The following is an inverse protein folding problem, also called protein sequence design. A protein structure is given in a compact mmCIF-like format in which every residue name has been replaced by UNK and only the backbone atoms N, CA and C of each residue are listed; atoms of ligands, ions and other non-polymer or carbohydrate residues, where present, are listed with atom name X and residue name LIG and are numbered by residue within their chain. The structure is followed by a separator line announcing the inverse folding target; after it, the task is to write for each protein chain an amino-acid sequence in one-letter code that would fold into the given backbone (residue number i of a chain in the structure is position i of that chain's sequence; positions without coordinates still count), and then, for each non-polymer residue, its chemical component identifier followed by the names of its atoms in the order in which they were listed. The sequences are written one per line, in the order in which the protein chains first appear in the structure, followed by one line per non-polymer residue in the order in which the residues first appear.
data_IF_052531006686
#
_entry.id   IF_052531006686
#
_cell.length_a   1.000
_cell.length_b   1.000
_cell.length_c   1.000
_cell.angle_alpha   90.00
_cell.angle_beta   90.00
_cell.angle_gamma   90.00
#
_symmetry.space_group_name_H-M   'P 1'
#
loop_
_entity.id
_entity.type
_entity.pdbx_description
1 polymer ?
#
# COMPACT_ATOMS: atom_id res chain seq x y z
N UNK A 1 -25.87 -19.64 -30.73
CA UNK A 1 -25.00 -18.90 -29.25
C UNK A 1 -25.03 -19.51 -27.70
N UNK A 2 -24.30 -20.33 -26.99
CA UNK A 2 -24.35 -20.91 -26.10
C UNK A 2 -24.15 -19.86 -25.10
N UNK A 3 -24.69 -18.85 -24.46
CA UNK A 3 -24.62 -18.13 -23.72
C UNK A 3 -24.46 -18.76 -22.16
N UNK A 4 -23.75 -18.97 -21.29
CA UNK A 4 -23.57 -19.52 -19.90
C UNK A 4 -23.52 -18.34 -19.37
N UNK A 5 -24.60 -17.83 -18.23
CA UNK A 5 -24.68 -17.34 -17.41
C UNK A 5 -24.40 -17.46 -16.27
N UNK A 6 -23.80 -17.14 -15.40
CA UNK A 6 -23.06 -17.26 -14.32
C UNK A 6 -23.68 -16.32 -13.19
N UNK A 7 -24.55 -17.04 -12.17
CA UNK A 7 -25.32 -15.76 -11.66
C UNK A 7 -24.88 -16.57 -10.17
N UNK A 8 -24.50 -15.18 -9.22
CA UNK A 8 -25.01 -15.12 -7.77
C UNK A 8 -24.84 -16.22 -6.65
N UNK A 9 -23.66 -16.79 -6.70
CA UNK A 9 -23.30 -17.40 -5.46
C UNK A 9 -21.45 -17.52 -5.39
N UNK A 10 -20.97 -16.79 -6.45
CA UNK A 10 -19.94 -16.49 -6.27
C UNK A 10 -19.51 -16.04 -4.62
N UNK A 11 -18.94 -16.93 -3.70
CA UNK A 11 -18.67 -16.58 -2.79
C UNK A 11 -17.25 -16.03 -2.51
N UNK A 12 -16.16 -16.88 -3.22
CA UNK A 12 -15.57 -16.01 -3.55
C UNK A 12 -14.64 -15.48 -4.65
N UNK A 13 -13.52 -14.24 -5.16
CA UNK A 13 -13.11 -14.10 -6.22
C UNK A 13 -11.77 -14.01 -6.25
N UNK A 14 -10.63 -14.27 -6.82
CA UNK A 14 -9.56 -13.94 -7.10
C UNK A 14 -8.98 -13.51 -8.65
N UNK A 15 -8.00 -12.64 -8.57
CA UNK A 15 -7.77 -12.76 -10.38
C UNK A 15 -6.25 -12.23 -10.10
N UNK A 16 -5.66 -12.70 -11.15
CA UNK A 16 -4.32 -12.30 -11.43
C UNK A 16 -4.52 -11.53 -12.75
N UNK A 17 -3.02 -11.47 -13.23
CA UNK A 17 -3.40 -10.57 -14.62
C UNK A 17 -4.07 -11.31 -16.26
N UNK A 18 -3.67 -12.52 -15.75
CA UNK A 18 -4.37 -13.34 -17.22
C UNK A 18 -5.94 -14.42 -16.77
N UNK A 19 -6.22 -14.34 -15.57
CA UNK A 19 -6.76 -15.48 -15.37
C UNK A 19 -7.86 -14.64 -14.17
N UNK A 20 -9.11 -14.98 -14.06
CA UNK A 20 -10.35 -14.44 -12.90
C UNK A 20 -10.74 -15.92 -12.71
N UNK A 21 -10.45 -16.11 -11.28
CA UNK A 21 -11.51 -17.48 -10.36
C UNK A 21 -12.10 -17.14 -9.41
N UNK A 22 -13.11 -17.56 -9.60
CA UNK A 22 -15.09 -17.92 -8.69
C UNK A 22 -14.36 -19.27 -8.00
N UNK A 23 -14.81 -18.87 -7.14
CA UNK A 23 -15.23 -20.28 -5.95
C UNK A 23 -16.20 -20.37 -5.25
N UNK A 24 -17.01 -21.46 -5.18
CA UNK A 24 -18.55 -21.08 -4.57
C UNK A 24 -18.30 -22.48 -4.27
N UNK A 25 -19.13 -22.13 -2.42
CA UNK A 25 -18.95 -23.51 -2.23
C UNK A 25 -20.58 -23.98 -2.04
N UNK A 26 -20.29 -25.56 -2.08
CA UNK A 26 -21.37 -26.49 -2.50
C UNK A 26 -21.94 -27.56 -1.28
N UNK A 27 -22.88 -27.13 -0.76
CA UNK A 27 -23.27 -27.95 0.25
C UNK A 27 -24.18 -29.51 -0.26
N UNK A 28 -23.53 -30.09 0.09
CA UNK A 28 -24.50 -31.55 -0.55
C UNK A 28 -24.75 -32.47 0.51
N UNK A 29 -26.15 -31.68 0.60
CA UNK A 29 -27.05 -32.71 2.33
C UNK A 29 -27.85 -34.14 1.71
N UNK A 30 -27.13 -34.89 2.43
CA UNK A 30 -27.64 -36.35 1.85
C UNK A 30 -28.73 -37.06 3.54
N UNK A 31 -29.72 -36.82 2.66
CA UNK A 31 -30.74 -37.54 4.12
C UNK A 31 -30.96 -38.79 4.26
N UNK A 32 -29.95 -39.68 5.09
CA UNK A 32 -29.78 -40.89 5.07
C UNK A 32 -29.81 -41.36 6.56
N UNK A 33 -31.91 -40.98 6.93
CA UNK A 33 -32.15 -41.67 8.55
C UNK A 33 -32.18 -40.34 9.66
N UNK A 34 -32.10 -40.36 10.70
CA UNK A 34 -32.31 -39.24 11.68
C UNK A 34 -30.81 -38.85 11.65
N UNK A 35 -29.82 -38.97 11.33
CA UNK A 35 -28.69 -38.32 10.90
C UNK A 35 -28.12 -38.10 9.24
N UNK A 36 -28.38 -36.86 8.58
CA UNK A 36 -27.79 -36.30 7.75
C UNK A 36 -26.59 -36.55 7.74
N UNK A 37 -26.26 -36.87 6.03
CA UNK A 37 -24.40 -36.01 6.22
C UNK A 37 -24.09 -35.15 4.86
N UNK A 38 -23.47 -34.18 5.62
CA UNK A 38 -23.43 -33.17 4.65
C UNK A 38 -21.49 -32.89 4.06
N UNK A 39 -21.46 -33.48 2.38
CA UNK A 39 -20.43 -33.02 2.18
C UNK A 39 -20.21 -31.56 1.53
N UNK A 40 -19.05 -30.72 2.09
CA UNK A 40 -18.75 -29.57 1.37
C UNK A 40 -17.50 -29.61 0.50
N UNK A 41 -17.72 -29.24 -0.52
CA UNK A 41 -16.98 -28.96 -2.12
C UNK A 41 -16.75 -27.80 -2.25
N UNK A 42 -15.39 -26.94 -3.03
CA UNK A 42 -15.48 -25.80 -3.56
C UNK A 42 -15.81 -25.90 -4.73
N UNK A 43 -16.52 -25.21 -5.63
CA UNK A 43 -16.17 -25.71 -7.39
C UNK A 43 -15.22 -24.30 -7.51
N UNK A 44 -14.78 -24.65 -8.15
CA UNK A 44 -13.59 -23.32 -8.91
C UNK A 44 -13.49 -23.22 -10.85
N UNK A 45 -14.09 -21.87 -10.65
CA UNK A 45 -13.87 -21.89 -12.56
C UNK A 45 -13.15 -20.73 -12.37
N UNK A 46 -12.18 -21.10 -13.82
CA UNK A 46 -11.31 -20.15 -14.39
C UNK A 46 -11.65 -19.84 -15.53
N UNK A 47 -11.30 -18.44 -15.68
CA UNK A 47 -11.86 -17.82 -16.78
C UNK A 47 -10.16 -16.94 -17.37
N UNK A 48 -9.76 -17.00 -18.18
CA UNK A 48 -8.98 -16.01 -18.94
C UNK A 48 -9.32 -15.13 -19.63
N UNK A 49 -8.66 -13.93 -19.25
CA UNK A 49 -8.63 -12.38 -19.17
C UNK A 49 -8.09 -12.37 -20.97
N UNK A 50 -8.74 -11.68 -21.75
CA UNK A 50 -8.47 -11.73 -22.75
C UNK A 50 -8.53 -10.08 -23.78
N UNK A 51 -7.89 -9.85 -24.69
CA UNK A 51 -7.99 -8.49 -25.21
C UNK A 51 -9.60 -8.18 -25.73
N UNK A 52 -10.27 -9.85 -25.79
CA UNK A 52 -11.76 -10.04 -26.63
C UNK A 52 -12.61 -10.04 -25.48
N UNK A 53 -12.34 -10.04 -24.51
CA UNK A 53 -13.49 -10.25 -23.13
C UNK A 53 -13.06 -11.45 -21.94
N UNK A 54 -13.96 -12.41 -21.84
CA UNK A 54 -13.63 -13.37 -20.98
C UNK A 54 -13.83 -14.74 -20.97
N UNK A 55 -12.75 -15.49 -21.03
CA UNK A 55 -13.15 -16.99 -21.79
C UNK A 55 -13.12 -18.06 -20.88
N UNK A 56 -13.92 -18.80 -20.61
CA UNK A 56 -13.91 -19.78 -19.25
C UNK A 56 -13.17 -20.89 -19.92
N UNK A 57 -12.16 -21.01 -18.98
CA UNK A 57 -10.65 -22.27 -19.77
C UNK A 57 -10.84 -23.73 -19.07
N UNK A 58 -11.75 -23.69 -17.66
CA UNK A 58 -11.58 -24.73 -17.14
C UNK A 58 -12.57 -24.62 -15.71
N UNK A 59 -13.10 -25.86 -15.08
CA UNK A 59 -13.93 -25.86 -14.35
C UNK A 59 -13.64 -27.18 -13.05
N UNK A 60 -13.20 -27.21 -11.96
CA UNK A 60 -13.06 -28.11 -11.40
C UNK A 60 -13.88 -28.07 -9.96
N UNK A 61 -12.98 -28.88 -8.93
CA UNK A 61 -13.62 -29.01 -7.41
C UNK A 61 -12.72 -29.50 -6.58
N UNK A 62 -12.37 -28.89 -5.51
CA UNK A 62 -11.66 -29.25 -4.27
C UNK A 62 -12.47 -29.89 -2.65
N UNK A 63 -12.36 -30.28 -2.26
CA UNK A 63 -12.90 -30.43 -0.56
C UNK A 63 -12.80 -29.76 0.07
N UNK A 64 -13.96 -29.49 1.19
CA UNK A 64 -14.23 -28.26 1.68
C UNK A 64 -14.62 -26.43 1.30
N UNK A 65 -14.11 -25.49 1.83
CA UNK A 65 -14.93 -23.82 1.76
C UNK A 65 -13.25 -23.56 1.87
N UNK A 66 -13.60 -22.69 1.00
CA UNK A 66 -12.88 -21.27 0.92
C UNK A 66 -13.21 -20.29 1.89
N UNK A 67 -12.10 -20.09 2.99
CA UNK A 67 -11.93 -19.27 4.13
C UNK A 67 -12.19 -17.51 3.33
N UNK A 68 -11.74 -17.01 2.85
CA UNK A 68 -12.00 -15.69 1.87
C UNK A 68 -11.21 -15.40 0.55
N UNK A 69 -11.05 -14.66 -0.15
CA UNK A 69 -10.01 -14.34 -1.13
C UNK A 69 -8.73 -13.95 -0.78
N UNK A 70 -8.33 -13.87 0.50
CA UNK A 70 -6.56 -14.23 0.67
C UNK A 70 -6.34 -15.83 0.88
N UNK A 71 -7.36 -16.87 1.16
CA UNK A 71 -6.96 -18.17 0.88
C UNK A 71 -7.04 -18.77 -0.73
N UNK A 72 -6.70 -18.02 -1.55
CA UNK A 72 -6.15 -18.43 -2.98
C UNK A 72 -5.38 -17.37 -3.80
N UNK A 73 -4.57 -17.69 -4.38
CA UNK A 73 -3.79 -16.93 -5.26
C UNK A 73 -2.84 -18.26 -6.50
N UNK A 74 -2.33 -17.15 -7.07
CA UNK A 74 -1.40 -18.28 -8.46
C UNK A 74 -0.03 -17.86 -8.54
N UNK A 75 0.78 -19.21 -8.60
CA UNK A 75 2.63 -19.27 -8.29
C UNK A 75 2.78 -20.35 -9.43
N UNK A 76 3.70 -19.34 -9.94
CA UNK A 76 4.22 -20.33 -11.09
C UNK A 76 3.01 -21.27 -11.83
N UNK A 77 2.29 -20.45 -12.42
CA UNK A 77 0.77 -20.77 -13.39
C UNK A 77 0.36 -21.46 -12.56
N UNK A 78 0.89 -22.31 -11.28
CA UNK A 78 -0.35 -23.01 -10.59
C UNK A 78 -1.36 -22.46 -9.52
N UNK A 79 -2.77 -22.34 -10.04
CA UNK A 79 -3.65 -21.81 -9.58
C UNK A 79 -3.72 -22.56 -7.82
N UNK A 80 -3.72 -21.97 -6.24
CA UNK A 80 -3.41 -22.41 -5.50
C UNK A 80 -4.59 -22.61 -4.19
N UNK A 81 -5.26 -22.67 -3.75
CA UNK A 81 -6.52 -23.05 -2.93
C UNK A 81 -6.60 -23.24 -1.38
N UNK A 82 -6.95 -22.90 -0.64
CA UNK A 82 -6.73 -23.37 0.74
C UNK A 82 -8.22 -23.17 1.48
N UNK A 83 -8.82 -24.66 1.52
CA UNK A 83 -10.40 -24.99 1.82
C UNK A 83 -10.20 -25.48 3.28
N UNK A 84 -9.13 -25.43 4.29
CA UNK A 84 -9.46 -25.78 5.47
C UNK A 84 -8.35 -25.30 6.58
N UNK A 85 -9.20 -24.60 7.72
CA UNK A 85 -7.79 -24.43 8.74
C UNK A 85 -7.49 -25.41 8.82
N UNK A 86 -6.36 -25.54 8.96
CA UNK A 86 -5.43 -26.55 9.27
C UNK A 86 -5.02 -26.88 10.82
N UNK A 87 -4.83 -24.97 11.21
CA UNK A 87 -3.84 -24.97 12.78
C UNK A 87 -4.73 -23.60 13.00
N UNK A 88 -4.85 -23.10 14.10
CA UNK A 88 -4.78 -21.81 14.74
C UNK A 88 -4.07 -21.30 16.22
N UNK A 89 -3.48 -20.25 16.39
CA UNK A 89 -3.48 -19.28 17.74
C UNK A 89 -4.27 -18.74 18.22
N UNK A 90 -4.95 -18.81 19.64
CA UNK A 90 -5.81 -17.92 19.94
C UNK A 90 -4.81 -17.06 20.99
N UNK A 91 -6.00 -16.03 21.62
CA UNK A 91 -5.92 -15.63 22.89
C UNK A 91 -4.19 -14.54 22.53
N UNK A 92 -3.68 -14.50 21.32
CA UNK A 92 -2.97 -13.79 20.91
C UNK A 92 -3.26 -12.20 21.56
N UNK A 93 -2.22 -11.12 22.25
CA UNK A 93 -2.58 -9.90 22.78
C UNK A 93 -4.47 -9.79 22.83
N UNK A 94 -4.94 -9.89 23.67
CA UNK A 94 -5.99 -10.06 24.41
C UNK A 94 -6.35 -8.48 24.05
N UNK A 95 -7.33 -8.30 23.09
CA UNK A 95 -7.59 -6.85 23.05
C UNK A 95 -6.68 -5.66 22.19
N UNK A 96 -5.94 -6.14 21.77
CA UNK A 96 -5.31 -5.44 20.49
C UNK A 96 -5.54 -5.80 19.24
N UNK A 97 -5.32 -4.63 18.25
CA UNK A 97 -5.47 -5.10 16.88
C UNK A 97 -4.20 -5.55 16.03
N UNK A 98 -4.28 -6.15 15.20
CA UNK A 98 -2.98 -6.91 13.96
C UNK A 98 -3.27 -5.64 13.12
N UNK A 99 -1.43 -5.50 13.47
CA UNK A 99 -1.17 -3.98 12.08
C UNK A 99 -0.57 -4.66 11.19
N UNK A 100 0.29 -5.82 11.35
CA UNK A 100 1.00 -6.41 10.32
C UNK A 100 1.54 -7.81 10.33
N UNK A 101 1.24 -8.34 9.36
CA UNK A 101 1.58 -9.87 9.32
C UNK A 101 2.32 -9.96 8.24
N UNK A 102 3.94 -10.78 8.32
CA UNK A 102 4.97 -10.95 7.38
C UNK A 102 4.96 -12.74 7.71
N UNK A 103 5.05 -13.35 6.60
CA UNK A 103 5.28 -14.80 6.28
C UNK A 103 6.56 -14.61 5.64
N UNK A 104 7.88 -15.62 6.50
CA UNK A 104 9.00 -16.04 5.78
C UNK A 104 9.63 -17.30 6.65
N UNK A 105 9.93 -18.46 5.15
CA UNK A 105 9.99 -19.56 5.18
C UNK A 105 9.02 -20.46 6.27
N UNK A 106 9.44 -21.20 6.92
CA UNK A 106 8.24 -21.65 7.93
C UNK A 106 8.20 -20.92 9.33
N UNK A 107 7.95 -19.78 9.46
CA UNK A 107 8.15 -18.72 10.28
C UNK A 107 6.49 -17.74 9.53
N UNK A 108 6.07 -16.87 10.69
CA UNK A 108 5.39 -15.54 10.48
C UNK A 108 5.49 -15.24 11.65
N UNK A 109 5.60 -14.03 11.32
CA UNK A 109 6.19 -12.36 12.38
C UNK A 109 4.63 -11.68 12.69
N UNK A 110 4.45 -11.42 14.05
CA UNK A 110 3.12 -10.75 13.55
C UNK A 110 3.17 -9.32 14.79
N UNK A 111 2.57 -8.28 14.29
CA UNK A 111 2.48 -7.07 14.70
C UNK A 111 1.20 -6.71 15.39
N UNK A 112 1.02 -6.66 16.62
CA UNK A 112 -0.23 -6.14 17.21
C UNK A 112 0.35 -4.77 17.67
N UNK A 113 -0.93 -3.67 17.96
CA UNK A 113 -0.99 -2.81 18.89
C UNK A 113 -2.06 -2.57 19.57
N UNK A 114 -2.24 -1.84 20.82
CA UNK A 114 -2.94 -1.27 21.32
C UNK A 114 -2.32 0.26 22.33
N UNK A 115 -0.92 0.22 23.43
CA UNK A 115 -0.30 0.87 23.69
C UNK A 115 1.24 0.54 22.78
N UNK A 116 1.63 -0.44 23.31
CA UNK A 116 3.05 -0.70 22.76
C UNK A 116 2.77 -1.88 21.63
N UNK A 117 3.72 -2.07 20.53
CA UNK A 117 3.62 -2.87 19.79
C UNK A 117 4.93 -4.42 20.57
N UNK A 118 3.88 -5.36 20.16
CA UNK A 118 4.64 -6.54 20.48
C UNK A 118 5.10 -7.15 19.30
N UNK A 119 6.02 -7.26 18.68
CA UNK A 119 6.29 -8.32 17.77
C UNK A 119 6.94 -9.51 17.74
N UNK A 120 5.78 -10.13 17.19
CA UNK A 120 5.78 -11.91 17.93
C UNK A 120 6.40 -12.79 16.84
N UNK A 121 7.25 -14.18 16.97
CA UNK A 121 7.89 -14.80 16.21
C UNK A 121 6.64 -15.87 16.54
N UNK A 122 6.34 -16.62 15.35
CA UNK A 122 5.73 -17.69 15.00
C UNK A 122 6.31 -19.04 14.27
N UNK A 123 6.22 -20.24 15.01
CA UNK A 123 6.68 -20.87 14.32
C UNK A 123 5.46 -21.92 13.51
N UNK A 124 6.16 -22.01 12.52
CA UNK A 124 4.94 -22.63 11.29
C UNK A 124 5.53 -23.55 10.85
N UNK A 125 6.21 -24.38 11.01
CA UNK A 125 7.38 -25.93 11.00
C UNK A 125 6.06 -26.83 10.77
N UNK A 126 5.36 -27.07 11.80
CA UNK A 126 4.01 -28.31 12.27
C UNK A 126 2.78 -26.74 11.61
N UNK A 127 2.55 -26.87 10.21
CA UNK A 127 1.40 -25.96 10.13
C UNK A 127 0.09 -26.22 10.93
N UNK A 128 -0.34 -27.67 11.73
CA UNK A 128 -1.38 -27.90 12.60
C UNK A 128 -1.11 -27.70 14.15
N UNK A 129 -0.12 -27.54 14.25
CA UNK A 129 -0.15 -26.95 15.81
C UNK A 129 1.21 -25.29 15.67
N UNK A 130 0.47 -24.73 15.19
CA UNK A 130 1.39 -23.55 15.30
C UNK A 130 1.67 -22.63 17.08
N UNK A 131 2.68 -22.29 16.90
CA UNK A 131 3.64 -21.88 18.68
C UNK A 131 4.16 -20.53 17.99
N UNK A 132 3.50 -19.46 19.09
CA UNK A 132 4.40 -18.94 19.80
C UNK A 132 6.05 -18.95 20.48
N UNK A 133 7.28 -18.29 19.30
CA UNK A 133 8.11 -18.70 19.88
C UNK A 133 8.73 -17.65 20.53
N UNK A 134 8.62 -16.51 20.41
CA UNK A 134 8.88 -15.31 21.29
C UNK A 134 8.44 -14.20 21.20
N UNK A 135 8.47 -12.87 21.75
CA UNK A 135 7.75 -11.43 21.30
C UNK A 135 8.94 -10.62 22.03
N UNK A 136 9.15 -9.60 21.26
CA UNK A 136 10.12 -8.38 21.44
C UNK A 136 8.75 -6.65 21.60
N UNK A 137 8.80 -6.48 22.33
CA UNK A 137 7.81 -5.25 23.07
C UNK A 137 8.86 -3.69 22.49
N UNK A 138 8.46 -3.00 21.65
CA UNK A 138 9.01 -2.16 21.01
C UNK A 138 8.09 -0.55 21.51
N UNK A 139 8.23 0.87 21.69
CA UNK A 139 7.40 1.51 21.30
C UNK A 139 6.97 1.56 19.97
N UNK A 140 5.58 2.19 19.75
CA UNK A 140 5.21 2.58 18.73
C UNK A 140 4.93 1.16 18.04
N UNK A 141 5.06 1.16 16.67
CA UNK A 141 3.86 -0.54 15.58
C UNK A 141 4.63 -0.49 14.55
N UNK A 142 4.99 -1.55 14.07
CA UNK A 142 5.19 -1.56 12.75
C UNK A 142 3.81 -1.67 11.44
N UNK A 143 3.03 -0.83 10.38
CA UNK A 143 2.14 -1.09 9.80
C UNK A 143 2.62 -1.91 8.81
N UNK A 144 4.02 -1.86 8.35
CA UNK A 144 4.53 -2.93 7.01
C UNK A 144 6.22 -3.51 7.80
N UNK A 145 6.13 -4.82 7.75
CA UNK A 145 7.21 -5.85 7.56
C UNK A 145 7.97 -6.20 6.16
N UNK A 146 8.85 -6.02 6.04
CA UNK A 146 9.81 -6.08 5.07
C UNK A 146 10.47 -7.29 5.17
N UNK A 147 11.09 -8.25 4.73
CA UNK A 147 12.36 -9.14 5.03
C UNK A 147 13.77 -8.65 4.32
N UNK A 148 14.51 -8.59 4.87
CA UNK A 148 15.47 -8.03 4.60
C UNK A 148 16.31 -9.98 3.85
N UNK A 149 16.32 -11.11 4.97
CA UNK A 149 16.87 -12.33 4.63
C UNK A 149 16.42 -13.07 5.37
N UNK A 150 16.42 -14.33 5.29
CA UNK A 150 15.60 -15.39 6.77
C UNK A 150 15.96 -15.14 7.79
N UNK A 151 16.84 -13.91 8.33
CA UNK A 151 16.91 -13.74 9.45
C UNK A 151 16.95 -12.12 10.08
N UNK A 152 16.43 -11.40 9.18
CA UNK A 152 16.13 -10.20 9.51
C UNK A 152 15.03 -9.55 8.64
N UNK A 153 14.34 -8.63 9.84
CA UNK A 153 13.13 -7.46 8.73
C UNK A 153 13.35 -6.20 9.20
N UNK A 154 12.72 -5.64 8.16
CA UNK A 154 12.68 -4.11 8.26
C UNK A 154 11.08 -3.92 8.67
N UNK A 155 10.98 -3.33 9.49
CA UNK A 155 9.59 -2.70 10.15
C UNK A 155 9.38 -0.98 9.78
N UNK A 156 8.46 -0.69 9.54
CA UNK A 156 8.01 0.77 8.93
C UNK A 156 6.77 0.94 9.82
N UNK A 157 6.76 2.23 10.31
CA UNK A 157 5.44 2.23 11.15
C UNK A 157 5.40 3.37 12.27
N UNK A 158 5.16 3.91 13.00
CA UNK A 158 4.67 4.76 13.57
C UNK A 158 5.88 5.32 15.45
N UNK A 159 6.46 5.52 16.01
CA UNK A 159 6.54 5.91 17.05
C UNK A 159 5.04 5.99 17.97
N UNK A 160 5.18 5.49 19.03
CA UNK A 160 3.95 6.03 19.63
C UNK A 160 4.57 6.16 21.65
N UNK A 161 3.57 7.02 22.49
CA UNK A 161 3.67 7.31 23.56
C UNK A 161 1.97 7.16 24.26
N UNK A 162 2.48 6.25 25.13
CA UNK A 162 1.21 5.99 26.10
C UNK A 162 0.33 7.34 26.70
N UNK A 163 -0.94 7.23 26.73
CA UNK A 163 -1.67 8.75 26.91
C UNK A 163 -1.63 8.33 28.72
N UNK A 164 -1.62 9.76 28.75
CA UNK A 164 -1.87 9.94 30.79
C UNK A 164 -3.41 9.69 30.82
N UNK A 165 -4.16 9.72 30.06
CA UNK A 165 -5.77 9.47 30.72
C UNK A 165 -6.02 8.60 29.34
N UNK A 166 -7.16 7.84 29.89
CA UNK A 166 -7.88 6.53 29.09
C UNK A 166 -6.42 5.30 28.41
N UNK A 167 -7.01 4.63 27.85
CA UNK A 167 -6.76 3.25 27.61
C UNK A 167 -5.99 3.15 25.96
N UNK A 168 -5.48 4.19 25.73
CA UNK A 168 -4.78 4.23 24.26
C UNK A 168 -3.46 5.07 24.15
N UNK A 169 -2.99 5.10 22.86
CA UNK A 169 -1.24 5.57 23.06
C UNK A 169 -1.48 6.96 21.69
N UNK A 170 -1.21 7.87 22.11
CA UNK A 170 -0.90 8.92 20.62
C UNK A 170 0.48 8.26 19.84
N UNK A 171 0.15 8.35 18.57
CA UNK A 171 1.08 7.56 17.33
C UNK A 171 2.07 9.06 17.43
N UNK A 172 3.20 8.84 17.34
CA UNK A 172 4.45 10.59 16.76
C UNK A 172 4.69 10.25 15.38
N UNK A 173 6.18 10.22 15.07
CA UNK A 173 6.50 10.27 14.51
C UNK A 173 6.72 8.86 13.32
N UNK A 174 6.74 8.78 11.94
CA UNK A 174 7.10 7.93 11.71
C UNK A 174 8.38 6.89 11.87
N UNK A 175 8.45 5.45 11.95
CA UNK A 175 9.70 5.16 12.49
C UNK A 175 10.17 4.08 11.19
N UNK A 176 11.42 3.84 11.13
CA UNK A 176 11.57 2.43 10.79
C UNK A 176 12.31 1.78 11.86
N UNK A 177 12.80 0.47 11.55
CA UNK A 177 13.42 -0.59 12.87
C UNK A 177 13.94 -1.60 11.92
N UNK A 178 15.00 -2.42 12.21
CA UNK A 178 15.61 -3.33 12.20
C UNK A 178 15.11 -4.83 13.10
N UNK A 179 14.38 -5.96 12.81
CA UNK A 179 14.97 -7.01 13.91
C UNK A 179 15.40 -7.94 13.29
N UNK A 180 16.42 -8.57 14.53
CA UNK A 180 17.28 -9.66 14.25
C UNK A 180 16.49 -10.66 14.76
N UNK A 181 15.78 -11.84 14.33
CA UNK A 181 14.95 -12.72 14.31
C UNK A 181 15.78 -14.30 14.14
N UNK A 182 17.12 -14.13 14.07
CA UNK A 182 18.06 -15.20 14.19
C UNK A 182 17.93 -16.40 15.33
N UNK A 183 17.66 -15.89 16.60
CA UNK A 183 17.05 -16.73 17.78
C UNK A 183 15.43 -15.74 18.17
N UNK A 184 14.69 -16.61 17.13
CA UNK A 184 13.23 -16.46 17.31
C UNK A 184 12.45 -16.32 18.68
N UNK A 185 13.21 -16.94 19.55
CA UNK A 185 12.77 -16.68 21.27
C UNK A 185 12.65 -15.73 21.57
N UNK A 186 14.42 -15.07 21.17
CA UNK A 186 14.36 -13.79 21.98
C UNK A 186 14.94 -12.77 20.65
N UNK A 187 13.47 -11.89 19.88
CA UNK A 187 14.19 -11.27 18.99
C UNK A 187 14.80 -9.38 19.34
N UNK A 188 15.35 -9.12 18.94
CA UNK A 188 16.00 -8.00 19.12
C UNK A 188 16.12 -6.97 17.99
N UNK A 189 15.80 -5.65 18.43
CA UNK A 189 15.98 -4.15 17.56
C UNK A 189 17.19 -4.10 17.45
N UNK A 190 18.12 -4.03 15.98
CA UNK A 190 19.22 -3.77 16.19
C UNK A 190 19.52 -2.35 15.88
N UNK A 191 18.63 -1.83 14.75
CA UNK A 191 18.37 -0.38 14.30
C UNK A 191 17.25 0.01 14.40
N UNK A 192 16.80 1.97 14.79
CA UNK A 192 16.06 2.11 14.31
C UNK A 192 16.52 3.71 14.38
N UNK A 193 15.87 4.64 12.94
CA UNK A 193 15.86 5.42 12.59
C UNK A 193 14.50 6.32 12.74
N UNK A 194 14.02 7.39 13.47
CA UNK A 194 12.66 8.28 13.46
C UNK A 194 13.08 9.29 12.03
N UNK A 195 11.66 9.33 11.95
CA UNK A 195 11.27 10.40 10.85
C UNK A 195 10.14 11.27 11.29
N UNK A 196 10.42 12.74 11.58
CA UNK A 196 9.97 13.66 11.83
C UNK A 196 8.84 13.46 13.39
N UNK A 197 7.72 14.46 13.49
CA UNK A 197 6.81 14.27 14.28
C UNK A 197 5.55 13.95 13.86
N UNK A 198 4.44 13.78 15.15
CA UNK A 198 3.18 13.77 15.15
C UNK A 198 2.71 14.06 14.05
N UNK A 199 1.90 13.37 13.09
CA UNK A 199 1.28 14.19 11.23
C UNK A 199 2.39 13.40 10.37
N UNK A 200 3.86 13.20 10.61
CA UNK A 200 4.59 12.59 9.52
C UNK A 200 3.83 11.17 9.07
N UNK A 201 3.61 11.07 7.63
CA UNK A 201 2.73 10.41 6.48
C UNK A 201 3.52 9.64 5.68
N UNK A 202 3.37 8.20 5.48
CA UNK A 202 4.15 7.92 3.85
C UNK A 202 2.76 7.21 3.39
N UNK A 203 2.80 6.83 2.14
CA UNK A 203 2.05 5.48 1.28
C UNK A 203 2.75 4.51 1.59
N UNK A 204 3.84 4.37 1.86
CA UNK A 204 4.87 2.93 2.51
C UNK A 204 4.05 2.27 3.66
N UNK A 205 3.43 3.16 4.40
CA UNK A 205 2.55 2.00 5.74
C UNK A 205 1.32 1.10 5.30
N UNK A 206 0.76 1.61 4.04
CA UNK A 206 -0.39 1.10 3.97
C UNK A 206 -0.48 0.70 1.93
N UNK A 207 0.96 0.70 1.40
CA UNK A 207 1.40 0.27 -0.16
C UNK A 207 2.73 0.06 -0.27
N UNK A 208 3.14 -1.41 0.07
CA UNK A 208 4.25 -2.20 -0.25
C UNK A 208 5.22 -1.33 -1.24
N UNK A 209 4.26 -1.25 -2.92
CA UNK A 209 4.84 -1.04 -3.90
C UNK A 209 5.32 0.47 -3.52
N UNK A 210 5.34 1.09 -2.54
CA UNK A 210 5.70 2.34 -2.67
C UNK A 210 7.33 2.30 -1.91
N UNK A 211 7.81 0.97 -1.31
CA UNK A 211 9.24 0.69 -1.24
C UNK A 211 9.53 0.62 -2.64
N UNK A 212 11.09 1.52 -2.70
CA UNK A 212 12.32 0.83 -3.46
C UNK A 212 13.40 0.23 -2.32
N UNK A 213 13.80 -0.96 -2.70
CA UNK A 213 14.50 -1.25 -1.83
C UNK A 213 15.94 -1.92 -2.91
N UNK A 214 16.92 -2.12 -2.80
CA UNK A 214 17.65 -2.80 -3.68
C UNK A 214 18.94 -3.47 -2.70
N UNK A 215 18.77 -4.59 -2.08
CA UNK A 215 19.61 -4.61 -1.31
C UNK A 215 21.25 -4.93 -1.62
N UNK A 216 21.34 -5.39 -3.30
CA UNK A 216 22.82 -5.64 -3.65
C UNK A 216 23.51 -4.21 -3.45
N UNK A 217 22.81 -2.72 -3.95
CA UNK A 217 23.60 -1.05 -3.73
C UNK A 217 23.28 -0.74 -2.17
N UNK A 218 22.51 -1.41 -1.26
CA UNK A 218 22.23 -1.03 -0.39
C UNK A 218 21.23 -0.28 -0.30
N UNK A 219 20.63 0.07 -1.11
CA UNK A 219 19.98 1.20 -1.22
C UNK A 219 18.15 1.21 -0.85
N UNK A 220 17.68 2.01 -0.24
CA UNK A 220 16.35 1.87 0.69
C UNK A 220 15.50 3.52 0.49
N UNK A 221 14.39 3.47 -0.31
CA UNK A 221 14.12 4.96 -0.52
C UNK A 221 12.34 4.75 -0.89
N UNK A 222 11.89 5.82 -0.21
CA UNK A 222 10.10 6.13 0.03
C UNK A 222 9.81 7.47 -0.35
N UNK A 223 8.63 7.47 -0.60
CA UNK A 223 7.51 8.51 -0.32
C UNK A 223 7.50 8.91 0.96
N UNK A 224 7.27 10.55 1.30
CA UNK A 224 7.00 10.46 3.22
C UNK A 224 6.73 12.11 2.44
N UNK A 225 5.59 12.51 3.65
CA UNK A 225 5.38 13.73 4.14
C UNK A 225 5.77 13.98 5.80
N UNK A 226 6.64 14.97 5.95
CA UNK A 226 7.49 15.05 7.07
C UNK A 226 6.49 16.24 7.65
N UNK A 227 6.17 15.83 9.02
CA UNK A 227 5.73 16.82 9.81
C UNK A 227 6.54 17.27 11.47
N UNK A 228 6.48 18.45 11.54
CA UNK A 228 7.62 18.65 12.97
C UNK A 228 6.78 19.78 13.56
N UNK A 229 6.96 19.46 15.07
CA UNK A 229 6.21 20.96 15.90
C UNK A 229 7.38 21.28 16.45
N UNK A 230 7.23 23.03 16.68
CA UNK A 230 8.26 23.87 16.86
C UNK A 230 9.02 23.20 18.06
N UNK A 231 9.89 24.19 18.10
CA UNK A 231 11.04 23.93 19.59
C UNK A 231 10.22 24.37 20.59
N UNK A 232 9.14 25.05 21.07
CA UNK A 232 8.46 25.81 21.85
C UNK A 232 8.00 24.88 22.10
N UNK A 233 6.77 24.23 21.62
CA UNK A 233 6.28 23.05 21.67
C UNK A 233 7.26 21.69 22.33
N UNK A 234 8.53 21.57 21.43
CA UNK A 234 9.17 20.24 22.17
C UNK A 234 9.13 20.55 23.54
N UNK A 235 9.72 22.00 24.03
CA UNK A 235 10.06 22.48 25.41
C UNK A 235 8.86 22.06 26.39
N UNK A 236 7.70 21.96 25.86
CA UNK A 236 6.44 21.49 26.68
C UNK A 236 5.80 20.36 26.15
N UNK A 237 6.13 19.15 25.92
CA UNK A 237 5.30 18.34 24.45
C UNK A 237 4.18 17.76 25.52
N UNK A 238 3.25 18.21 24.60
CA UNK A 238 1.53 17.56 25.06
C UNK A 238 1.91 16.43 23.65
N UNK A 239 1.24 14.93 24.38
CA UNK A 239 1.21 13.67 23.69
C UNK A 239 0.55 14.23 22.22
N UNK A 240 -0.41 14.24 22.46
CA UNK A 240 -1.52 14.91 21.54
C UNK A 240 -0.99 15.64 20.18
N UNK A 241 0.20 16.74 20.85
CA UNK A 241 0.47 17.78 19.57
C UNK A 241 1.04 17.56 18.32
N UNK A 242 -0.06 17.91 17.32
CA UNK A 242 -0.01 17.45 15.59
C UNK A 242 1.28 18.48 15.33
N UNK A 243 2.45 18.16 14.07
CA UNK A 243 3.11 18.98 13.57
C UNK A 243 2.61 19.39 12.55
N UNK A 244 3.06 20.75 11.91
CA UNK A 244 3.08 21.83 10.43
C UNK A 244 3.75 20.53 9.70
N UNK A 245 3.73 20.99 7.98
CA UNK A 245 4.00 19.58 7.35
C UNK A 245 5.17 21.01 6.96
N UNK A 246 6.72 20.41 6.69
CA UNK A 246 7.46 20.71 6.22
C UNK A 246 8.56 20.00 5.41
N UNK A 247 7.99 18.80 4.59
CA UNK A 247 8.61 18.38 3.55
C UNK A 247 7.91 17.50 3.21
N UNK A 248 7.73 17.65 1.74
CA UNK A 248 6.90 16.18 0.54
C UNK A 248 8.00 16.05 -0.52
N UNK A 249 8.10 14.48 -0.40
CA UNK A 249 9.14 13.85 -1.39
C UNK A 249 9.67 12.63 -1.05
N UNK A 250 10.42 12.38 -1.44
CA UNK A 250 11.17 10.68 -1.10
C UNK A 250 12.29 10.93 -0.16
N UNK A 251 12.22 10.17 0.74
CA UNK A 251 14.02 9.85 0.92
C UNK A 251 14.78 8.44 0.54
N UNK A 252 15.79 8.81 0.54
CA UNK A 252 16.96 8.07 0.08
C UNK A 252 17.67 7.55 1.21
N UNK A 253 17.90 5.94 1.52
CA UNK A 253 18.92 6.28 2.21
C UNK A 253 19.91 5.00 1.45
N UNK A 254 21.03 4.68 2.56
CA UNK A 254 22.15 3.98 2.24
C UNK A 254 21.45 2.84 3.29
N UNK A 255 21.20 1.61 3.54
CA UNK A 255 21.29 0.71 4.14
C UNK A 255 21.92 -0.61 4.15
N UNK A 256 22.49 -0.91 5.51
CA UNK A 256 22.98 -2.94 5.50
C UNK A 256 22.82 -2.42 7.13
N UNK A 257 23.25 -4.01 7.72
CA UNK A 257 22.89 -4.67 8.60
C UNK A 257 24.10 -3.88 9.93
N UNK A 258 25.23 -3.50 9.03
CA UNK A 258 26.30 -3.27 10.11
C UNK A 258 25.92 -1.72 10.48
N UNK A 259 25.67 -1.21 9.93
CA UNK A 259 25.53 0.63 9.81
C UNK A 259 24.08 0.99 10.14
N UNK A 260 23.17 -0.03 9.89
CA UNK A 260 21.95 0.58 9.54
C UNK A 260 21.40 1.75 9.04
N UNK A 261 20.72 2.75 9.12
CA UNK A 261 20.13 3.60 7.85
C UNK A 261 21.07 4.95 8.11
N UNK A 262 21.46 5.30 7.09
CA UNK A 262 22.40 6.39 6.51
C UNK A 262 21.53 7.10 5.71
N UNK A 263 20.97 8.21 5.98
CA UNK A 263 20.39 8.97 5.38
C UNK A 263 20.90 10.09 4.29
N UNK A 264 21.24 9.77 2.82
CA UNK A 264 22.21 9.71 2.05
C UNK A 264 21.64 11.12 1.03
N UNK A 265 20.28 11.07 1.10
CA UNK A 265 19.54 12.49 0.73
C UNK A 265 17.83 12.70 0.56
N UNK A 266 17.44 14.04 -0.11
CA UNK A 266 16.19 13.82 0.21
C UNK A 266 15.82 14.27 -1.51
N UNK A 267 14.68 13.66 -2.13
CA UNK A 267 14.25 14.92 -3.61
C UNK A 267 12.75 14.62 -3.29
N UNK A 268 12.53 16.33 -3.63
CA UNK A 268 11.19 16.85 -3.52
C UNK A 268 10.49 17.50 -4.80
N UNK A 269 9.49 17.16 -5.42
CA UNK A 269 8.91 18.23 -6.43
C UNK A 269 8.66 19.39 -5.98
N UNK A 270 8.56 19.92 -4.89
CA UNK A 270 8.11 21.38 -4.31
C UNK A 270 9.12 22.02 -4.25
N UNK A 271 9.40 23.32 -5.27
CA UNK A 271 10.09 24.40 -5.26
C UNK A 271 10.01 25.30 -4.45
N UNK A 272 10.95 25.99 -3.62
CA UNK A 272 10.80 26.79 -2.08
C UNK A 272 9.51 28.07 -2.62
N UNK A 273 9.45 28.44 -3.53
CA UNK A 273 8.18 29.33 -3.53
C UNK A 273 6.86 28.34 -3.34
N UNK A 274 6.79 26.63 -3.93
CA UNK A 274 5.46 26.45 -3.63
C UNK A 274 5.95 26.24 -2.03
N UNK A 275 6.34 26.13 -1.37
CA UNK A 275 6.69 26.34 0.39
C UNK A 275 5.76 27.23 0.85
N UNK A 276 6.53 28.29 -0.15
CA UNK A 276 5.57 30.22 0.68
C UNK A 276 4.69 29.87 -0.01
N UNK A 277 4.13 29.14 -0.52
CA UNK A 277 2.30 29.37 -1.16
C UNK A 277 1.84 28.28 -0.25
N UNK A 278 2.10 27.15 0.22
CA UNK A 278 1.68 25.95 1.03
C UNK A 278 1.50 26.57 2.68
N UNK A 279 0.07 27.18 2.34
CA UNK A 279 -0.69 27.01 3.62
C UNK A 279 -0.07 26.06 5.27
N UNK A 280 -1.17 25.12 5.51
CA UNK A 280 -1.16 24.47 6.25
C UNK A 280 -1.69 22.70 5.19
N UNK A 281 -0.99 22.72 4.04
CA UNK A 281 -1.14 21.89 3.26
C UNK A 281 -0.52 21.56 2.06
N UNK A 282 0.35 21.03 1.62
CA UNK A 282 1.45 20.45 0.31
C UNK A 282 -0.02 19.83 -1.17
N UNK A 283 -0.41 20.34 -1.78
CA UNK A 283 -1.10 19.95 -2.81
C UNK A 283 -0.48 19.94 -4.16
N UNK A 284 -0.67 18.45 -4.69
CA UNK A 284 -0.67 18.46 -6.36
C UNK A 284 0.95 17.50 -6.48
N UNK A 285 1.94 18.43 -6.26
CA UNK A 285 3.39 17.75 -6.28
C UNK A 285 4.08 16.73 -5.36
N UNK A 286 2.87 15.78 -4.79
CA UNK A 286 3.50 14.61 -3.81
C UNK A 286 4.38 13.33 -4.60
N UNK A 287 5.30 13.49 -4.26
CA UNK A 287 6.16 12.22 -4.85
C UNK A 287 5.35 11.02 -4.48
N UNK A 288 4.71 9.89 -5.60
CA UNK A 288 4.54 9.00 -5.02
C UNK A 288 5.04 7.75 -5.80
N UNK A 289 5.84 7.77 -6.29
CA UNK A 289 6.59 6.54 -6.44
C UNK A 289 7.94 7.12 -6.79
N UNK A 290 8.97 5.62 -6.53
CA UNK A 290 10.39 5.77 -6.71
C UNK A 290 10.57 4.47 -7.15
N UNK A 291 11.17 5.07 -8.43
CA UNK A 291 12.25 3.78 -9.54
C UNK A 291 13.79 3.66 -9.84
N UNK A 292 14.35 3.22 -9.65
CA UNK A 292 15.95 2.75 -10.28
C UNK A 292 15.85 1.99 -11.53
N UNK A 293 16.60 3.04 -12.32
CA UNK A 293 16.82 3.15 -13.85
C UNK A 293 18.14 2.92 -13.96
N UNK A 294 18.99 1.64 -13.95
CA UNK A 294 20.07 1.93 -13.91
C UNK A 294 20.72 2.96 -12.79
N UNK A 295 21.60 3.68 -13.15
CA UNK A 295 22.34 4.23 -11.93
C UNK A 295 21.40 5.80 -11.96
N UNK A 296 20.09 6.06 -12.31
CA UNK A 296 19.23 6.73 -11.56
C UNK A 296 18.16 6.63 -10.91
N UNK A 297 17.72 7.29 -9.91
CA UNK A 297 16.51 7.07 -9.40
C UNK A 297 15.38 7.90 -10.02
N UNK A 298 14.07 7.35 -10.11
CA UNK A 298 13.40 8.31 -10.90
C UNK A 298 12.51 8.89 -10.01
N UNK A 299 11.36 9.57 -9.81
CA UNK A 299 10.73 10.01 -8.50
C UNK A 299 9.22 10.71 -9.66
N UNK A 300 8.21 10.11 -9.22
CA UNK A 300 6.95 10.56 -10.23
C UNK A 300 6.26 11.18 -8.81
N UNK A 301 5.55 11.96 -9.76
CA UNK A 301 4.50 12.52 -8.99
C UNK A 301 2.85 13.15 -9.64
N UNK A 302 1.96 13.66 -9.53
CA UNK A 302 1.28 14.50 -10.53
C UNK A 302 1.58 15.04 -11.23
N UNK A 303 2.71 15.67 -11.54
CA UNK A 303 3.29 17.05 -12.45
C UNK A 303 4.30 17.02 -13.27
N UNK A 304 4.64 15.40 -12.86
CA UNK A 304 5.93 15.00 -13.51
C UNK A 304 6.99 13.76 -13.19
N UNK A 305 8.18 13.85 -13.68
CA UNK A 305 8.90 12.93 -13.57
C UNK A 305 10.07 13.30 -13.35
N UNK A 306 11.09 13.70 -12.05
CA UNK A 306 12.08 13.69 -11.94
C UNK A 306 13.28 13.04 -11.96
N UNK A 307 14.54 12.82 -12.74
CA UNK A 307 15.72 11.79 -12.97
C UNK A 307 16.61 12.65 -11.52
N UNK A 308 17.16 11.90 -11.29
CA UNK A 308 18.36 11.81 -10.00
C UNK A 308 19.63 11.04 -9.73
N UNK A 309 20.74 10.90 -9.73
CA UNK A 309 21.46 10.40 -9.22
C UNK A 309 21.59 9.44 -8.00
N UNK A 310 21.58 7.96 -8.47
CA UNK A 310 21.63 7.17 -7.08
C UNK A 310 22.66 7.85 -6.47
N UNK A 311 23.71 8.32 -6.73
CA UNK A 311 25.00 8.74 -5.55
C UNK A 311 24.66 9.21 -5.30
N UNK A 312 24.69 10.49 -5.77
CA UNK A 312 24.53 11.77 -5.47
C UNK A 312 23.31 12.62 -5.02
N UNK A 313 22.27 11.50 -5.19
CA UNK A 313 20.99 12.26 -5.18
C UNK A 313 20.47 13.73 -5.86
N UNK A 314 21.42 14.23 -6.33
CA UNK A 314 21.24 15.33 -7.32
C UNK A 314 20.46 15.09 -8.62
N UNK A 315 19.67 16.23 -8.67
CA UNK A 315 18.52 16.18 -9.95
C UNK A 315 19.43 15.85 -11.41
N UNK A 316 19.32 15.35 -12.34
CA UNK A 316 19.35 14.75 -13.92
C UNK A 316 18.95 15.63 -14.40
N UNK A 317 17.25 15.12 -14.68
CA UNK A 317 16.72 15.59 -15.57
C UNK A 317 15.06 16.16 -15.22
N UNK A 318 14.33 16.66 -15.32
CA UNK A 318 13.25 17.10 -15.16
C UNK A 318 12.37 16.88 -15.85
N UNK A 319 11.40 16.10 -16.13
CA UNK A 319 10.03 15.71 -17.47
C UNK A 319 9.04 16.43 -16.34
N UNK A 320 8.82 17.49 -16.76
CA UNK A 320 7.30 18.10 -15.96
C UNK A 320 6.00 17.71 -16.79
N UNK A 321 4.94 16.97 -16.26
CA UNK A 321 3.83 16.55 -17.32
C UNK A 321 3.00 18.36 -17.40
N UNK A 322 3.38 18.64 -18.55
CA UNK A 322 2.00 19.39 -18.94
C UNK A 322 0.68 19.29 -19.14
N UNK A 323 -0.16 20.04 -18.17
CA UNK A 323 -0.99 19.37 -18.89
C UNK A 323 -1.16 19.92 -20.18
N UNK A 324 -2.24 18.76 -21.06
CA UNK A 324 -2.31 19.01 -22.24
C UNK A 324 -1.98 20.13 -22.58
N UNK A 325 -1.36 20.72 -23.39
CA UNK A 325 -0.33 21.90 -23.78
C UNK A 325 -1.90 23.26 -23.36
N UNK A 326 -1.34 24.13 -22.63
CA UNK A 326 -1.60 25.24 -23.38
C UNK A 326 -0.75 25.60 -24.68
N UNK A 327 -1.19 24.99 -25.68
CA UNK A 327 -1.39 25.93 -27.24
C UNK A 327 -2.90 26.64 -26.70
N UNK A 328 -2.74 27.74 -26.58
CA UNK A 328 -4.31 29.16 -26.76
C UNK A 328 -5.02 28.20 -27.89
N UNK A 329 -5.60 27.60 -27.49
CA UNK A 329 -7.18 27.32 -28.67
C UNK A 329 -7.38 28.51 -28.10
N UNK A 330 -8.45 28.68 -28.86
CA UNK A 330 -9.39 29.75 -28.41
C UNK A 330 -10.62 28.66 -28.08
N UNK A 331 -10.97 30.08 -26.59
CA UNK A 331 -12.45 28.54 -25.73
C UNK A 331 -12.66 28.32 -26.76
N UNK A 332 -13.55 27.14 -26.87
CA UNK A 332 -14.20 26.30 -27.87
C UNK A 332 -15.44 27.65 -27.83
N UNK A 333 -16.50 28.25 -28.72
CA UNK A 333 -17.62 28.76 -28.93
C UNK A 333 -18.48 28.15 -28.01
N UNK A 334 -19.24 28.65 -27.39
CA UNK A 334 -20.15 28.15 -26.13
C UNK A 334 -21.19 28.12 -27.11
N UNK A 335 -21.76 28.46 -28.33
CA UNK A 335 -22.50 28.12 -29.49
C UNK A 335 -22.39 27.96 -30.45
N UNK A 336 -20.74 26.99 -30.88
CA UNK A 336 -20.86 25.61 -31.92
C UNK A 336 -21.49 24.69 -31.23
N UNK A 337 -22.06 24.35 -32.66
CA UNK A 337 -22.56 23.14 -32.21
C UNK A 337 -21.89 21.43 -31.86
N UNK A 338 -22.38 21.21 -30.79
CA UNK A 338 -21.59 20.08 -30.34
C UNK A 338 -20.35 20.73 -28.87
N UNK A 339 -20.28 21.56 -28.65
CA UNK A 339 -19.44 22.05 -27.64
C UNK A 339 -20.71 22.06 -26.44
N UNK A 340 -20.07 21.47 -25.31
CA UNK A 340 -20.76 21.59 -24.00
C UNK A 340 -19.76 21.82 -23.10
N UNK A 341 -20.19 23.27 -22.11
CA UNK A 341 -19.33 23.46 -21.19
C UNK A 341 -19.94 23.03 -20.08
N UNK A 342 -19.39 22.09 -18.91
CA UNK A 342 -19.30 22.04 -17.75
C UNK A 342 -19.45 22.92 -16.64
N UNK A 343 -18.65 23.39 -16.82
CA UNK A 343 -18.17 24.82 -16.21
C UNK A 343 -17.36 25.47 -16.82
N UNK A 344 -17.09 26.93 -16.73
CA UNK A 344 -16.69 28.32 -16.59
C UNK A 344 -15.83 28.65 -15.90
N UNK A 345 -15.64 27.56 -15.15
CA UNK A 345 -14.53 28.58 -13.81
C UNK A 345 -13.40 26.90 -13.89
N UNK A 346 -11.96 27.81 -14.39
CA UNK A 346 -11.21 26.44 -14.13
C UNK A 346 -10.48 25.42 -13.05
N UNK A 347 -11.04 26.84 -12.11
CA UNK A 347 -10.77 25.99 -10.59
C UNK A 347 -12.12 24.91 -10.00
N UNK A 348 -13.02 25.05 -10.08
CA UNK A 348 -14.30 24.27 -10.19
C UNK A 348 -14.03 23.09 -10.87
N UNK A 349 -12.93 22.98 -12.26
CA UNK A 349 -12.98 21.41 -13.21
C UNK A 349 -12.20 21.28 -12.58
N UNK A 350 -11.08 21.57 -11.65
CA UNK A 350 -10.05 20.74 -10.73
C UNK A 350 -11.07 19.26 -9.56
N UNK A 351 -12.30 19.94 -9.59
CA UNK A 351 -12.77 18.92 -9.02
C UNK A 351 -14.06 18.38 -9.16
N UNK A 352 -14.64 18.43 -10.60
CA UNK A 352 -15.32 17.70 -11.34
C UNK A 352 -15.07 16.65 -12.26
N UNK A 353 -15.58 15.59 -11.70
CA UNK A 353 -15.48 14.63 -13.02
C UNK A 353 -16.55 14.32 -14.07
N UNK A 354 -16.31 14.89 -15.55
CA UNK A 354 -17.03 14.34 -16.29
C UNK A 354 -16.74 13.50 -17.37
N UNK A 355 -17.76 13.15 -17.82
CA UNK A 355 -17.56 12.22 -19.08
C UNK A 355 -18.13 12.35 -20.65
N UNK A 356 -17.21 12.50 -21.54
CA UNK A 356 -17.79 12.92 -23.18
C UNK A 356 -18.27 11.74 -23.99
N UNK A 357 -19.19 12.06 -25.37
CA UNK A 357 -19.58 11.01 -25.74
C UNK A 357 -18.66 10.37 -26.44
N UNK A 358 -18.48 9.18 -26.93
CA UNK A 358 -17.93 8.83 -27.93
C UNK A 358 -17.13 9.47 -29.36
N UNK A 359 -17.85 10.32 -29.50
CA UNK A 359 -17.58 11.35 -30.45
C UNK A 359 -16.87 12.91 -30.30
N UNK A 360 -16.66 12.73 -28.49
CA UNK A 360 -16.25 14.41 -28.25
C UNK A 360 -14.90 14.12 -27.49
N UNK A 361 -14.36 15.02 -27.13
CA UNK A 361 -12.79 15.10 -26.54
C UNK A 361 -13.32 16.23 -25.27
N UNK A 362 -12.78 15.49 -24.20
CA UNK A 362 -13.02 16.63 -23.29
C UNK A 362 -11.88 17.62 -23.77
N UNK A 363 -11.65 18.50 -23.08
CA UNK A 363 -10.81 19.71 -22.55
C UNK A 363 -10.86 20.32 -21.27
N UNK A 364 -10.41 20.50 -20.42
CA UNK A 364 -9.97 21.77 -19.41
C UNK A 364 -8.71 22.28 -19.33
N UNK A 365 -9.62 24.00 -19.38
CA UNK A 365 -8.28 24.57 -19.59
C UNK A 365 -8.51 25.74 -19.42
N UNK A 366 -8.12 27.12 -19.28
CA UNK A 366 -8.45 28.78 -18.49
C UNK A 366 -9.83 29.22 -18.78
N UNK A 367 -10.31 28.86 -19.90
CA UNK A 367 -12.08 28.71 -20.40
C UNK A 367 -12.99 28.17 -19.65
N UNK A 368 -12.43 26.81 -18.83
CA UNK A 368 -13.07 26.57 -18.22
C UNK A 368 -13.21 24.77 -18.34
N UNK A 369 -14.49 23.70 -18.71
CA UNK A 369 -14.47 22.09 -18.71
C UNK A 369 -15.40 21.75 -19.47
N UNK A 370 -15.10 20.93 -20.46
CA UNK A 370 -16.31 20.60 -21.06
C UNK A 370 -15.69 19.38 -22.30
N UNK A 371 -16.67 19.42 -23.05
CA UNK A 371 -16.73 18.43 -24.32
C UNK A 371 -16.88 18.92 -25.70
N UNK A 372 -15.89 18.96 -26.70
CA UNK A 372 -16.01 19.56 -28.07
C UNK A 372 -15.81 18.24 -28.87
N UNK A 373 -16.53 18.47 -30.28
CA UNK A 373 -16.63 17.13 -31.47
C UNK A 373 -15.03 17.17 -31.44
N UNK A 374 -14.90 15.76 -31.43
CA UNK A 374 -13.66 14.98 -32.05
C UNK A 374 -13.49 15.46 -33.47
N UNK A 375 -12.47 15.57 -33.47
CA UNK A 375 -12.08 15.93 -35.09
C UNK A 375 -11.90 14.38 -35.88
#
# INVERSE_FOLDING_TARGET
MKREVVLGSAENVYSSLQNLYIAATQWNYRWNGPQGTSEEKTSIFRFALTENGIEMKAQGSVPGRVLNQFSMDESEGDFRIATEQVGKIEGIAPGETIYSVRFMGKRAYLVTFKKIDPFFAIDLTDPTNPKILGKLKIPGYSDYLHPYDENHIIGFGKEAVESKEGDFAWYQGMKMAVFDVTDPENPIELHKFGIGDRGTESPLLHNHKALLFDKERQLLAFPVQVHKISQEEKSNPESNTWGEPVFQGAYVFNFNLETGFTLKGTISHYNQQDYLMAGSYFYGKNVERILRIEDSLVTLSAFGLQSHSVDSVNLEADMPFTAVSDTASACPDKNADGVVYVSDDPGACSTIDFYCRDNQTAFSNECGCGCVPSE
#
